data_IF_919561372174
#
_entry.id   IF_919561372174
#
_cell.length_a   1.000
_cell.length_b   1.000
_cell.length_c   1.000
_cell.angle_alpha   90.00
_cell.angle_beta   90.00
_cell.angle_gamma   90.00
#
_symmetry.space_group_name_H-M   'P 1'
#
loop_
_entity.id
_entity.type
_entity.pdbx_description
1 polymer ?
#
# COMPACT_ATOMS: atom_id res chain seq x y z
N UNK A 1 -19.06 10.48 -0.05
CA UNK A 1 -19.44 11.05 0.77
C UNK A 1 -19.93 10.34 1.99
N UNK A 2 -19.75 9.26 2.93
CA UNK A 2 -20.64 8.63 3.72
C UNK A 2 -20.34 9.28 5.16
N UNK A 3 -21.41 9.35 6.14
CA UNK A 3 -21.46 9.76 7.28
C UNK A 3 -21.07 8.99 8.47
N UNK A 4 -21.45 7.10 7.42
CA UNK A 4 -21.28 6.48 8.69
C UNK A 4 -20.36 5.22 7.89
N UNK A 5 -19.73 4.29 8.91
CA UNK A 5 -18.84 3.43 8.18
C UNK A 5 -19.32 2.05 7.68
N UNK A 6 -20.70 2.19 7.98
CA UNK A 6 -21.34 0.95 7.86
C UNK A 6 -22.02 1.10 6.35
N UNK A 7 -21.76 -0.08 5.49
CA UNK A 7 -21.74 -0.16 3.65
C UNK A 7 -23.22 -1.43 3.81
N UNK A 8 -24.08 -1.45 3.20
CA UNK A 8 -24.28 -2.55 2.23
C UNK A 8 -23.57 -3.51 1.85
N UNK A 9 -24.20 -5.08 1.96
CA UNK A 9 -23.46 -5.43 0.69
C UNK A 9 -23.32 -5.45 -0.46
N UNK A 10 -24.36 -4.87 -1.15
CA UNK A 10 -24.62 -4.50 -2.70
C UNK A 10 -23.63 -3.31 -2.85
N UNK A 11 -23.47 -2.15 -2.18
CA UNK A 11 -22.44 -1.39 -2.38
C UNK A 11 -21.52 -1.44 -2.50
N UNK A 12 -21.12 -2.74 -1.42
CA UNK A 12 -19.78 -3.17 -0.97
C UNK A 12 -18.86 -3.95 -2.33
N UNK A 13 -20.11 -4.67 -2.82
CA UNK A 13 -20.04 -5.47 -4.13
C UNK A 13 -19.60 -4.17 -5.61
N UNK A 14 -20.94 -3.88 -5.66
CA UNK A 14 -21.11 -2.52 -6.72
C UNK A 14 -19.01 -1.94 -6.40
N UNK A 15 -18.70 -1.10 -5.48
CA UNK A 15 -17.68 -0.55 -4.96
C UNK A 15 -16.16 -1.57 -5.59
N UNK A 16 -16.41 -2.26 -5.11
CA UNK A 16 -15.35 -3.72 -5.12
C UNK A 16 -15.00 -3.91 -7.25
N UNK A 17 -15.77 -3.86 -8.32
CA UNK A 17 -15.48 -4.19 -9.04
C UNK A 17 -16.33 -2.60 -10.06
N UNK A 18 -15.84 -1.72 -9.99
CA UNK A 18 -15.32 -0.29 -10.67
C UNK A 18 -14.03 -0.56 -11.08
N UNK A 19 -14.24 -0.21 -12.53
CA UNK A 19 -13.03 0.17 -13.08
C UNK A 19 -13.31 1.79 -13.80
N UNK A 20 -13.13 3.01 -13.34
CA UNK A 20 -11.34 2.98 -12.63
C UNK A 20 -12.49 2.85 -10.93
N UNK A 21 -11.37 2.66 -10.26
CA UNK A 21 -11.29 1.95 -8.73
C UNK A 21 -12.37 3.17 -8.01
N UNK A 22 -13.19 2.90 -7.27
CA UNK A 22 -13.80 3.80 -6.23
C UNK A 22 -13.42 4.12 -4.66
N UNK A 23 -13.14 4.88 -4.42
CA UNK A 23 -12.50 5.42 -3.37
C UNK A 23 -13.30 5.38 -2.19
N UNK A 24 -13.40 4.97 -0.77
CA UNK A 24 -14.62 5.10 0.37
C UNK A 24 -13.39 6.40 0.67
N UNK A 25 -14.04 7.15 1.37
CA UNK A 25 -14.02 8.48 2.17
C UNK A 25 -15.28 8.63 3.34
N UNK A 26 -14.87 7.88 4.43
CA UNK A 26 -15.40 7.75 5.48
C UNK A 26 -15.13 9.23 6.52
N UNK A 27 -16.04 9.66 7.68
CA UNK A 27 -15.95 10.80 8.40
C UNK A 27 -14.93 10.50 9.24
N UNK A 28 -14.63 9.84 9.37
CA UNK A 28 -13.19 9.00 10.68
C UNK A 28 -11.72 9.73 9.73
N UNK A 29 -11.72 8.97 8.09
CA UNK A 29 -11.12 9.41 7.12
C UNK A 29 -10.62 11.20 7.26
N UNK A 30 -12.05 11.96 6.45
CA UNK A 30 -11.34 13.10 6.96
C UNK A 30 -10.98 14.15 7.78
N UNK A 31 -11.14 12.71 9.15
CA UNK A 31 -11.02 13.79 10.76
C UNK A 31 -9.74 13.64 10.88
N UNK A 32 -9.02 12.34 10.23
CA UNK A 32 -7.55 11.90 10.46
C UNK A 32 -6.69 12.55 9.48
N UNK A 33 -7.61 13.35 8.47
CA UNK A 33 -6.40 13.81 7.43
C UNK A 33 -5.75 14.78 7.84
N UNK A 34 -4.63 15.08 7.08
CA UNK A 34 -3.56 16.10 7.33
C UNK A 34 -4.36 17.29 6.53
N UNK A 35 -5.15 17.60 7.10
CA UNK A 35 -5.75 18.86 6.16
C UNK A 35 -5.98 20.01 7.57
N UNK A 36 -5.26 21.01 7.18
CA UNK A 36 -5.76 22.09 7.84
C UNK A 36 -6.79 22.69 8.19
N UNK A 37 -7.76 22.51 8.77
CA UNK A 37 -9.48 23.09 7.93
C UNK A 37 -9.34 24.78 8.52
N UNK A 38 -8.83 25.17 9.55
CA UNK A 38 -8.87 26.80 9.26
C UNK A 38 -8.06 27.43 8.02
N UNK A 39 -7.24 27.13 7.56
CA UNK A 39 -6.77 27.04 6.07
C UNK A 39 -7.69 26.82 5.30
N UNK A 40 -8.39 25.82 5.49
CA UNK A 40 -9.20 25.99 4.29
C UNK A 40 -10.55 26.68 4.05
N UNK A 41 -11.03 26.80 5.58
CA UNK A 41 -12.85 28.05 6.07
C UNK A 41 -12.13 29.11 5.43
N UNK A 42 -10.60 29.86 5.59
CA UNK A 42 -10.27 31.09 5.30
C UNK A 42 -9.41 31.39 3.53
N UNK A 43 -10.26 30.17 2.77
CA UNK A 43 -10.25 30.03 1.10
C UNK A 43 -9.10 29.62 0.76
N UNK A 44 -8.28 29.30 1.31
CA UNK A 44 -6.76 28.55 1.03
C UNK A 44 -6.95 27.01 1.08
N UNK A 45 -6.92 26.78 -0.67
CA UNK A 45 -6.91 25.36 -1.17
C UNK A 45 -5.49 24.36 -1.68
N UNK A 46 -5.91 23.19 -1.87
CA UNK A 46 -4.96 22.47 -2.14
C UNK A 46 -3.82 22.30 -1.20
N UNK A 47 -2.42 22.39 -1.69
CA UNK A 47 -1.16 22.08 -1.13
C UNK A 47 -1.16 23.20 0.28
N UNK A 48 -1.62 24.58 0.19
CA UNK A 48 -1.86 25.29 1.00
C UNK A 48 -2.50 25.12 2.22
N UNK A 49 -3.74 24.39 2.24
CA UNK A 49 -4.35 23.96 3.45
C UNK A 49 -3.71 22.43 4.08
N UNK A 50 -3.04 22.16 3.25
CA UNK A 50 -2.44 20.99 3.87
C UNK A 50 -1.44 21.35 4.93
N UNK A 51 -0.98 20.44 6.60
CA UNK A 51 -0.38 20.26 7.22
C UNK A 51 0.76 20.25 7.03
N UNK A 52 1.83 20.88 7.12
CA UNK A 52 3.31 20.50 6.64
C UNK A 52 3.98 19.18 6.48
N UNK A 53 4.70 18.62 5.48
CA UNK A 53 5.13 17.16 5.28
C UNK A 53 5.96 17.01 6.12
N UNK A 54 6.72 15.95 6.63
CA UNK A 54 6.92 15.26 7.26
C UNK A 54 8.25 15.67 6.69
N UNK A 55 9.64 16.23 7.40
CA UNK A 55 10.75 16.46 7.00
C UNK A 55 11.54 15.41 7.32
N UNK A 56 13.13 15.03 6.31
CA UNK A 56 13.67 13.76 6.00
C UNK A 56 14.48 14.27 7.28
N UNK A 57 15.34 13.47 8.38
CA UNK A 57 15.76 13.37 9.39
C UNK A 57 16.94 12.54 8.77
N UNK A 58 18.25 13.30 9.18
CA UNK A 58 19.29 12.87 8.92
C UNK A 58 19.76 11.26 9.21
N UNK A 59 19.31 10.63 10.17
CA UNK A 59 19.06 9.45 10.03
C UNK A 59 18.43 8.48 8.91
N UNK A 60 17.05 9.26 8.43
CA UNK A 60 16.42 8.78 7.12
C UNK A 60 17.21 9.24 6.02
N UNK A 61 17.95 10.03 5.94
CA UNK A 61 18.54 10.31 4.97
C UNK A 61 19.66 9.21 4.74
N UNK A 62 20.72 9.34 5.93
CA UNK A 62 21.68 8.14 6.10
C UNK A 62 21.22 6.68 5.35
N UNK A 63 20.16 6.29 5.40
CA UNK A 63 19.37 5.02 5.21
C UNK A 63 18.79 4.88 3.96
N UNK A 64 18.34 5.87 3.07
CA UNK A 64 18.53 5.86 1.93
C UNK A 64 19.08 6.05 1.22
N UNK A 65 20.37 6.96 1.75
CA UNK A 65 21.76 7.03 0.77
C UNK A 65 22.35 5.73 0.67
N UNK A 66 22.29 4.70 1.71
CA UNK A 66 23.11 3.73 1.94
C UNK A 66 22.37 2.18 0.98
N UNK A 67 21.25 2.58 1.17
CA UNK A 67 19.99 1.49 0.45
C UNK A 67 19.90 1.71 -1.34
N UNK A 68 20.44 3.30 -1.60
CA UNK A 68 21.01 3.33 -2.92
C UNK A 68 21.73 2.83 -3.49
N UNK A 69 23.05 3.16 -2.86
CA UNK A 69 24.22 2.84 -2.84
C UNK A 69 24.58 1.56 -2.78
N UNK A 70 23.72 0.44 -2.05
CA UNK A 70 23.80 -1.30 -1.88
C UNK A 70 23.22 -1.74 -3.57
N UNK A 71 21.90 -1.20 -3.91
CA UNK A 71 21.28 -1.61 -4.48
C UNK A 71 21.66 -0.79 -6.13
N UNK A 72 22.82 -0.84 -6.37
CA UNK A 72 23.30 -0.02 -7.64
C UNK A 72 24.43 -1.41 -7.83
N UNK A 73 24.58 -2.04 -6.87
CA UNK A 73 25.56 -3.21 -7.34
C UNK A 73 24.77 -4.79 -6.79
N UNK A 74 23.71 -4.31 -6.09
CA UNK A 74 22.70 -6.00 -5.24
C UNK A 74 21.37 -5.62 -5.89
N UNK A 75 20.82 -6.87 -5.94
CA UNK A 75 19.35 -6.96 -6.30
C UNK A 75 18.56 -7.19 -5.15
N UNK A 76 18.70 -7.16 -3.97
CA UNK A 76 18.30 -7.43 -2.62
C UNK A 76 19.05 -6.93 -1.08
N UNK A 77 18.54 -6.41 -0.60
CA UNK A 77 18.69 -5.57 0.35
C UNK A 77 18.60 -5.80 2.38
N UNK A 78 18.61 -5.93 3.14
CA UNK A 78 18.21 -5.72 4.28
C UNK A 78 18.63 -4.13 5.22
N UNK A 79 17.15 -3.47 5.64
CA UNK A 79 17.53 -2.16 6.13
C UNK A 79 16.63 -2.62 7.71
N UNK A 80 17.68 -2.55 8.64
CA UNK A 80 17.41 -2.74 9.67
C UNK A 80 17.24 -0.86 10.62
N UNK A 81 16.10 -0.57 10.89
CA UNK A 81 15.68 0.76 11.97
C UNK A 81 15.19 0.13 12.93
N UNK A 82 15.29 0.69 13.83
CA UNK A 82 14.74 0.96 15.51
C UNK A 82 12.74 0.90 15.32
N UNK A 83 12.07 0.66 16.49
CA UNK A 83 11.02 1.41 16.51
C UNK A 83 10.90 2.73 16.53
N UNK A 84 9.72 3.07 15.73
CA UNK A 84 9.49 4.39 16.27
C UNK A 84 10.48 5.80 15.33
N UNK A 85 11.22 4.87 14.66
CA UNK A 85 12.52 5.56 13.81
C UNK A 85 12.10 6.54 12.11
N UNK A 86 10.34 6.40 12.36
CA UNK A 86 9.89 6.38 11.04
C UNK A 86 9.97 5.40 9.68
N UNK A 87 10.30 4.21 9.98
CA UNK A 87 10.14 3.09 8.90
C UNK A 87 9.32 3.12 7.71
N UNK A 88 8.17 3.58 7.98
CA UNK A 88 7.04 3.99 6.78
C UNK A 88 7.52 5.13 6.08
N UNK A 89 7.90 6.39 6.95
CA UNK A 89 7.91 7.47 6.18
C UNK A 89 9.63 7.31 4.98
N UNK A 90 10.71 6.45 5.94
CA UNK A 90 12.06 6.10 5.00
C UNK A 90 11.44 5.41 3.96
N UNK A 91 10.62 4.28 4.07
CA UNK A 91 10.47 3.40 2.77
C UNK A 91 9.37 3.88 1.51
N UNK A 92 8.83 4.65 1.86
CA UNK A 92 8.28 5.93 1.11
C UNK A 92 9.46 6.67 -0.01
N UNK A 93 10.01 7.43 1.16
CA UNK A 93 11.55 7.96 0.53
C UNK A 93 12.20 7.11 -0.70
N UNK A 94 12.38 5.59 0.10
CA UNK A 94 13.67 5.04 -0.79
C UNK A 94 12.69 4.46 -1.89
N UNK A 95 11.57 4.53 -1.42
CA UNK A 95 10.76 3.94 -3.10
C UNK A 95 10.79 5.17 -4.44
N UNK A 96 9.90 6.43 -3.90
CA UNK A 96 10.27 7.35 -4.23
C UNK A 96 12.02 7.61 -4.67
N UNK A 97 12.39 7.15 -4.31
CA UNK A 97 14.46 7.92 -5.15
C UNK A 97 15.01 6.52 -5.91
N UNK A 98 14.36 5.56 -5.63
CA UNK A 98 15.07 4.61 -6.63
C UNK A 98 14.16 3.95 -8.08
N UNK A 99 12.77 4.80 -7.99
CA UNK A 99 12.22 4.31 -9.10
C UNK A 99 11.45 6.20 -9.38
N UNK A 100 12.90 7.28 -9.24
CA UNK A 100 12.20 8.47 -9.95
C UNK A 100 10.60 8.93 -9.41
N UNK A 101 10.08 8.30 -8.11
CA UNK A 101 8.26 8.68 -8.14
C UNK A 101 7.71 7.82 -9.36
N UNK A 102 7.64 6.91 -9.98
CA UNK A 102 7.32 6.42 -11.01
C UNK A 102 7.26 5.08 -10.88
N UNK A 103 7.13 3.97 -11.59
CA UNK A 103 6.97 2.56 -11.96
C UNK A 103 6.02 1.59 -11.25
N UNK A 104 6.17 0.39 -11.02
CA UNK A 104 5.72 -0.68 -10.31
C UNK A 104 6.15 -1.12 -9.11
N UNK A 105 5.50 -0.55 -8.00
CA UNK A 105 6.16 -0.84 -6.77
C UNK A 105 5.15 -2.08 -6.01
N UNK A 106 5.58 -3.13 -5.02
CA UNK A 106 4.96 -4.15 -4.43
C UNK A 106 5.30 -3.96 -2.78
N UNK A 107 4.21 -3.50 -1.99
CA UNK A 107 4.41 -3.39 -0.69
C UNK A 107 4.01 -4.01 -0.07
N UNK A 108 4.62 -5.49 0.76
CA UNK A 108 4.46 -6.45 1.57
C UNK A 108 4.13 -6.33 3.06
N UNK A 109 3.35 -6.48 3.66
CA UNK A 109 2.95 -6.15 5.23
C UNK A 109 2.99 -7.47 6.07
N UNK A 110 2.29 -7.97 7.49
CA UNK A 110 1.95 -8.99 7.86
C UNK A 110 0.62 -9.60 8.21
N UNK A 111 0.23 -7.71 8.09
CA UNK A 111 -1.32 -7.67 8.96
C UNK A 111 -2.31 -6.66 7.70
N UNK A 112 -3.64 -6.77 7.88
CA UNK A 112 -4.69 -6.03 7.25
C UNK A 112 -4.44 -4.27 8.02
N UNK A 113 -4.41 -4.50 9.26
CA UNK A 113 -3.74 -3.14 9.71
C UNK A 113 -2.79 -2.59 9.26
N UNK A 114 -1.89 -2.62 9.52
CA UNK A 114 -0.24 -2.18 9.02
C UNK A 114 -0.27 -1.95 7.64
N UNK A 115 -1.40 -2.45 6.95
CA UNK A 115 -1.58 -2.13 5.24
C UNK A 115 -2.46 -0.68 5.23
N UNK A 116 -3.78 -0.81 6.02
CA UNK A 116 -4.49 0.61 6.01
C UNK A 116 -3.15 1.23 6.19
N UNK A 117 -2.50 1.66 7.53
CA UNK A 117 -2.07 2.55 8.24
C UNK A 117 -0.83 2.98 7.24
N UNK A 118 -0.14 1.96 6.84
CA UNK A 118 1.01 2.08 5.58
C UNK A 118 0.44 3.02 4.14
N UNK A 119 -0.60 2.34 4.08
CA UNK A 119 -1.57 3.04 2.90
C UNK A 119 -1.62 4.47 3.28
N UNK A 120 -2.34 4.86 3.99
CA UNK A 120 -2.15 6.55 4.79
C UNK A 120 -1.51 6.96 5.07
N UNK A 121 -0.49 6.88 5.30
CA UNK A 121 0.90 7.71 5.66
C UNK A 121 1.77 7.74 4.13
N UNK A 122 1.44 7.02 3.38
CA UNK A 122 2.21 6.87 2.03
C UNK A 122 1.91 8.04 0.93
N UNK A 123 0.00 7.89 1.17
CA UNK A 123 -0.85 8.46 0.19
C UNK A 123 -0.27 10.01 0.88
N UNK A 124 -0.92 10.34 2.14
CA UNK A 124 -0.61 11.66 2.87
C UNK A 124 1.33 12.61 2.68
N UNK A 125 2.04 11.47 2.56
CA UNK A 125 3.44 11.72 3.07
C UNK A 125 4.48 11.94 1.53
N UNK A 126 3.75 11.50 0.41
CA UNK A 126 4.28 11.36 -0.77
C UNK A 126 4.27 12.34 -1.90
N UNK A 127 5.50 12.53 -2.44
CA UNK A 127 6.00 13.89 -3.29
C UNK A 127 5.28 13.77 -4.15
N UNK A 128 4.53 12.77 -4.98
CA UNK A 128 3.33 12.65 -6.34
C UNK A 128 2.53 11.89 -5.93
N UNK A 129 1.43 11.98 -6.49
CA UNK A 129 0.55 11.02 -6.27
C UNK A 129 0.45 9.33 -6.27
N UNK A 130 0.07 8.97 -5.24
CA UNK A 130 0.21 7.53 -5.26
C UNK A 130 -0.71 6.63 -6.31
N UNK A 131 -0.81 5.82 -6.87
CA UNK A 131 -1.76 4.90 -7.57
C UNK A 131 -1.72 4.08 -6.84
N UNK A 132 -2.57 3.54 -5.81
CA UNK A 132 -2.84 2.37 -5.20
C UNK A 132 -3.46 1.69 -5.35
N UNK A 133 -3.35 0.25 -5.27
CA UNK A 133 -3.66 -1.12 -5.68
C UNK A 133 -3.83 -1.92 -3.94
N UNK A 134 -5.03 -2.30 -3.66
CA UNK A 134 -4.94 -2.86 -2.13
C UNK A 134 -5.49 -4.76 -2.44
N UNK A 135 -4.19 -5.64 -2.18
CA UNK A 135 -4.46 -6.87 -2.40
C UNK A 135 -4.23 -7.52 -1.34
N UNK A 136 -5.52 -8.19 -0.56
CA UNK A 136 -5.42 -8.72 0.97
C UNK A 136 -6.77 -9.49 0.84
N UNK A 137 -7.37 -10.32 1.52
CA UNK A 137 -8.42 -11.63 2.09
C UNK A 137 -8.70 -11.19 3.55
N UNK A 138 -10.28 -11.43 3.29
CA UNK A 138 -10.86 -11.39 4.32
C UNK A 138 -10.65 -12.68 5.52
N UNK A 139 -9.99 -13.43 5.57
CA UNK A 139 -9.96 -14.77 5.40
C UNK A 139 -9.52 -14.73 7.38
N UNK A 140 -8.67 -13.49 7.63
CA UNK A 140 -8.74 -13.59 9.04
C UNK A 140 -9.96 -12.98 9.85
N UNK A 141 -10.96 -11.99 9.09
CA UNK A 141 -11.69 -11.64 9.69
C UNK A 141 -13.12 -12.91 10.47
N UNK A 142 -13.33 -14.01 8.89
CA UNK A 142 -13.87 -14.91 9.71
C UNK A 142 -13.34 -16.29 11.00
N UNK A 143 -12.45 -15.88 10.71
CA UNK A 143 -11.68 -16.89 12.37
C UNK A 143 -11.60 -15.90 13.11
N UNK A 144 -11.20 -14.49 13.53
CA UNK A 144 -11.91 -13.58 14.51
C UNK A 144 -13.15 -13.02 15.22
N UNK A 145 -14.29 -13.78 14.43
CA UNK A 145 -15.25 -13.33 14.90
C UNK A 145 -15.74 -15.01 16.14
N UNK A 146 -15.17 -15.71 16.00
CA UNK A 146 -14.94 -16.78 17.29
C UNK A 146 -14.50 -16.58 18.52
N UNK A 147 -13.23 -15.18 18.55
CA UNK A 147 -12.45 -14.57 19.23
C UNK A 147 -13.08 -13.38 19.77
N UNK A 148 -13.65 -12.83 20.74
CA UNK A 148 -14.20 -11.68 20.86
C UNK A 148 -13.09 -10.93 21.05
N UNK A 149 -12.17 -10.63 20.28
CA UNK A 149 -11.12 -9.42 20.13
C UNK A 149 -11.00 -8.28 19.50
N UNK A 150 -11.72 -7.12 20.19
CA UNK A 150 -11.92 -5.91 19.91
C UNK A 150 -10.87 -5.04 18.97
N UNK A 151 -10.38 -5.69 18.58
CA UNK A 151 -9.05 -4.98 17.85
C UNK A 151 -9.00 -5.40 16.23
N UNK A 152 -10.12 -5.99 15.44
CA UNK A 152 -9.91 -6.97 14.36
C UNK A 152 -10.35 -5.74 13.17
N UNK A 153 -9.49 -5.29 12.71
CA UNK A 153 -9.67 -4.29 11.19
C UNK A 153 -9.84 -5.04 10.08
N UNK A 154 -11.22 -4.77 9.95
CA UNK A 154 -11.47 -4.98 8.38
C UNK A 154 -10.81 -4.70 7.22
N UNK A 155 -11.35 -5.58 6.20
CA UNK A 155 -10.54 -4.84 4.67
C UNK A 155 -11.39 -3.93 4.42
N UNK A 156 -12.74 -3.69 4.91
CA UNK A 156 -14.24 -2.97 4.96
C UNK A 156 -13.17 -1.68 5.03
N UNK A 157 -12.25 -1.43 6.46
CA UNK A 157 -11.69 -0.43 6.55
C UNK A 157 -10.58 0.16 6.45
N UNK A 158 -10.57 -0.59 5.17
CA UNK A 158 -9.70 -0.13 3.84
C UNK A 158 -9.93 1.32 3.43
N UNK A 159 -9.37 2.50 3.12
CA UNK A 159 -10.05 3.63 2.09
C UNK A 159 -10.27 3.02 0.49
N UNK A 160 -9.48 2.24 0.13
CA UNK A 160 -9.33 1.64 -1.10
C UNK A 160 -10.24 0.39 -1.16
N UNK A 161 -10.90 -0.21 -1.90
CA UNK A 161 -11.26 -1.01 -2.06
C UNK A 161 -10.45 -2.80 -2.40
N UNK A 162 -10.29 -3.59 -1.43
CA UNK A 162 -9.28 -4.96 -1.57
C UNK A 162 -9.95 -6.00 -2.43
N UNK A 163 -9.50 -6.47 -3.32
CA UNK A 163 -9.51 -8.12 -3.83
C UNK A 163 -8.93 -9.30 -3.87
N UNK A 164 -9.10 -10.04 -3.94
CA UNK A 164 -8.01 -11.19 -4.28
C UNK A 164 -8.58 -11.95 -5.21
N UNK A 165 -9.43 -11.43 -6.31
CA UNK A 165 -10.04 -11.79 -7.37
C UNK A 165 -8.49 -11.35 -8.20
N UNK A 166 -7.57 -12.44 -8.91
CA UNK A 166 -6.54 -12.22 -9.81
C UNK A 166 -7.18 -11.53 -11.36
N UNK A 167 -8.37 -11.43 -11.79
CA UNK A 167 -8.88 -11.35 -12.97
C UNK A 167 -9.03 -9.42 -12.82
N UNK A 168 -9.57 -9.41 -11.71
CA UNK A 168 -10.10 -7.90 -11.37
C UNK A 168 -8.69 -6.64 -10.83
N UNK A 169 -7.60 -7.64 -10.17
CA UNK A 169 -6.18 -6.85 -9.98
C UNK A 169 -5.96 -6.85 -11.54
N UNK A 170 -5.60 -7.76 -12.22
CA UNK A 170 -5.17 -7.28 -13.41
C UNK A 170 -5.73 -6.29 -14.38
N UNK A 171 -7.04 -6.39 -14.34
CA UNK A 171 -7.74 -5.33 -15.40
C UNK A 171 -7.57 -3.90 -14.69
N UNK A 172 -7.57 -3.68 -13.05
CA UNK A 172 -7.18 -2.50 -12.51
C UNK A 172 -5.67 -2.01 -12.86
N UNK A 173 -4.80 -2.67 -13.00
CA UNK A 173 -3.09 -2.67 -12.98
C UNK A 173 -3.24 -2.03 -14.89
N UNK A 174 -4.12 -3.07 -15.43
CA UNK A 174 -3.93 -2.82 -17.00
C UNK A 174 -4.07 -1.57 -17.22
N UNK A 175 -5.51 -0.88 -16.70
CA UNK A 175 -6.28 0.22 -16.90
C UNK A 175 -5.12 1.19 -16.27
N UNK A 176 -4.12 0.97 -15.11
CA UNK A 176 -3.38 2.01 -14.71
C UNK A 176 -2.26 2.38 -15.65
N UNK A 177 -1.78 1.02 -16.14
CA UNK A 177 -0.53 1.32 -17.19
C UNK A 177 -1.19 2.07 -18.29
N UNK A 178 -2.44 1.45 -18.83
CA UNK A 178 -2.59 2.75 -19.94
C UNK A 178 -3.06 3.94 -20.05
N UNK A 179 -3.01 4.61 -19.21
CA UNK A 179 -3.99 5.73 -18.69
C UNK A 179 -2.66 6.79 -18.47
N UNK A 180 -1.65 6.67 -18.36
CA UNK A 180 0.12 6.94 -18.22
C UNK A 180 -0.13 8.08 -16.73
N UNK A 181 -0.72 7.34 -15.87
CA UNK A 181 -0.73 8.26 -15.02
C UNK A 181 0.77 8.98 -14.30
N UNK A 182 0.31 10.07 -13.57
CA UNK A 182 2.03 10.60 -13.00
C UNK A 182 1.42 9.95 -11.42
N UNK A 183 2.90 9.45 -11.28
CA UNK A 183 3.51 9.00 -10.31
C UNK A 183 3.33 7.52 -9.86
N UNK A 184 3.81 7.11 -8.71
CA UNK A 184 4.05 5.26 -8.86
C UNK A 184 2.89 4.54 -8.80
N UNK A 185 2.41 3.98 -9.20
CA UNK A 185 2.05 2.35 -8.89
C UNK A 185 2.25 1.29 -7.68
N UNK A 186 1.57 1.55 -7.11
CA UNK A 186 1.65 0.94 -5.67
C UNK A 186 0.50 -0.43 -5.30
N UNK A 187 1.39 -1.27 -5.15
CA UNK A 187 0.28 -2.86 -5.19
C UNK A 187 0.54 -2.98 -3.19
N UNK A 188 -0.16 -2.79 -2.74
CA UNK A 188 -0.42 -3.10 -1.01
C UNK A 188 -0.88 -4.16 -0.57
N UNK A 189 0.43 -5.01 -0.39
CA UNK A 189 -0.62 -6.45 0.21
C UNK A 189 -0.04 -7.19 1.49
N UNK A 190 -0.79 -7.94 1.76
CA UNK A 190 -0.25 -9.05 2.92
C UNK A 190 0.35 -10.08 2.75
N UNK A 191 1.07 -10.55 3.24
CA UNK A 191 2.50 -11.97 2.60
C UNK A 191 1.04 -13.15 2.57
N UNK A 192 0.48 -13.38 3.11
CA UNK A 192 -0.48 -14.45 2.77
C UNK A 192 -1.73 -14.05 1.31
N UNK A 193 -1.59 -13.31 0.90
CA UNK A 193 -2.06 -12.73 -0.46
C UNK A 193 -0.52 -12.81 -2.17
N UNK A 194 0.36 -13.45 -1.69
CA UNK A 194 1.19 -13.60 -2.49
C UNK A 194 1.49 -14.55 -3.67
N UNK A 195 0.41 -15.49 -3.61
CA UNK A 195 0.02 -16.40 -4.60
C UNK A 195 -0.82 -15.89 -5.68
N UNK A 196 -1.60 -15.09 -5.50
CA UNK A 196 -2.55 -13.71 -6.15
C UNK A 196 -1.51 -13.30 -6.74
N UNK A 197 -1.27 -12.16 -6.25
CA UNK A 197 0.26 -11.12 -6.51
C UNK A 197 0.98 -12.06 -7.89
N UNK A 198 1.47 -13.22 -7.52
CA UNK A 198 2.04 -14.16 -8.42
C UNK A 198 1.33 -14.58 -9.69
N UNK A 199 -0.03 -14.94 -9.60
CA UNK A 199 -0.53 -15.15 -10.36
C UNK A 199 -1.29 -14.40 -11.43
N UNK A 200 -1.69 -12.97 -10.71
CA UNK A 200 -1.68 -11.61 -11.59
C UNK A 200 -0.69 -11.16 -11.91
N UNK A 201 0.82 -11.14 -11.94
CA UNK A 201 1.66 -10.34 -12.41
C UNK A 201 2.16 -11.60 -14.07
N UNK A 202 1.71 -12.83 -13.74
CA UNK A 202 2.13 -14.18 -14.83
C UNK A 202 0.96 -13.56 -16.12
N UNK A 203 -0.13 -12.98 -15.66
CA UNK A 203 -1.64 -13.00 -16.47
C UNK A 203 -0.84 -11.66 -17.38
N UNK A 204 -0.38 -10.53 -16.27
CA UNK A 204 0.56 -8.86 -17.15
C UNK A 204 1.47 -9.42 -18.15
N UNK A 205 2.27 -9.89 -17.50
CA UNK A 205 3.30 -10.05 -18.45
C UNK A 205 3.00 -11.05 -19.39
N UNK A 206 2.05 -11.91 -20.25
CA UNK A 206 1.65 -12.54 -20.56
C UNK A 206 0.53 -11.78 -22.01
N UNK A 207 0.09 -10.66 -21.29
CA UNK A 207 -1.12 -9.52 -21.82
C UNK A 207 -0.52 -8.37 -22.71
N UNK A 208 0.87 -8.28 -21.71
CA UNK A 208 1.46 -7.19 -21.98
C UNK A 208 2.93 -7.78 -23.17
N UNK A 209 3.31 -8.83 -23.39
CA UNK A 209 4.86 -9.22 -24.28
C UNK A 209 5.78 -8.91 -23.18
N UNK A 210 5.50 -8.78 -22.28
CA UNK A 210 6.81 -8.63 -21.14
C UNK A 210 6.89 -7.73 -20.17
N UNK A 211 6.47 -6.51 -21.11
CA UNK A 211 6.38 -5.01 -20.78
C UNK A 211 6.36 -4.31 -19.71
N UNK A 212 4.82 -5.02 -18.73
CA UNK A 212 4.73 -4.43 -18.00
C UNK A 212 4.16 -5.63 -16.81
N UNK A 213 4.27 -5.37 -15.34
CA UNK A 213 4.09 -6.80 -14.31
C UNK A 213 4.88 -6.94 -14.00
N UNK A 214 6.70 -6.57 -14.33
CA UNK A 214 7.57 -6.47 -13.43
C UNK A 214 7.60 -5.22 -12.55
N UNK A 215 7.67 -5.70 -10.94
CA UNK A 215 7.99 -4.93 -9.89
C UNK A 215 9.43 -4.14 -9.91
N UNK A 216 9.34 -3.18 -10.15
CA UNK A 216 10.63 -2.25 -9.83
C UNK A 216 11.48 -2.23 -8.65
N UNK A 217 10.28 -2.07 -7.78
CA UNK A 217 11.03 -2.16 -5.95
C UNK A 217 10.17 -3.44 -5.30
N UNK A 218 10.45 -4.07 -4.70
CA UNK A 218 9.44 -4.76 -3.69
C UNK A 218 10.17 -4.33 -2.26
N UNK A 219 9.45 -3.80 -1.75
CA UNK A 219 9.64 -4.01 0.17
C UNK A 219 8.27 -4.69 1.07
N UNK A 220 9.75 -5.54 1.75
CA UNK A 220 8.67 -6.11 2.44
C UNK A 220 9.13 -5.55 3.99
N UNK A 221 8.15 -5.62 4.69
CA UNK A 221 8.03 -5.02 6.25
C UNK A 221 7.44 -5.89 6.81
N UNK A 222 8.37 -5.71 8.30
CA UNK A 222 8.68 -7.07 9.97
C UNK A 222 8.92 -8.08 8.57
N UNK A 223 9.92 -8.26 7.60
CA UNK A 223 10.60 -9.48 6.89
C UNK A 223 10.63 -10.57 8.04
N UNK A 224 11.07 -10.80 9.30
CA UNK A 224 11.58 -11.64 10.07
C UNK A 224 10.11 -12.26 10.29
N UNK A 225 9.44 -12.15 10.34
CA UNK A 225 7.73 -12.82 10.21
C UNK A 225 7.62 -13.71 9.28
N UNK A 226 8.72 -13.46 8.32
CA UNK A 226 8.12 -14.58 6.82
C UNK A 226 9.25 -16.02 7.12
N UNK A 227 10.25 -15.78 8.18
CA UNK A 227 11.33 -16.82 8.14
C UNK A 227 11.29 -17.74 8.65
N UNK A 228 9.69 -17.94 9.92
CA UNK A 228 9.53 -18.82 10.35
C UNK A 228 9.36 -19.84 10.12
N UNK A 229 8.14 -20.02 8.89
CA UNK A 229 7.85 -21.09 8.55
C UNK A 229 8.56 -21.99 7.11
N UNK A 230 9.58 -21.27 6.77
CA UNK A 230 10.59 -22.31 6.77
C UNK A 230 11.68 -23.44 7.43
N UNK A 231 11.53 -23.36 8.54
CA UNK A 231 12.37 -23.41 9.47
C UNK A 231 11.79 -24.78 9.85
N UNK A 232 10.46 -25.38 9.69
CA UNK A 232 9.42 -26.22 10.02
C UNK A 232 9.48 -27.27 9.36
N UNK A 233 9.61 -27.29 7.64
CA UNK A 233 9.63 -28.46 6.69
C UNK A 233 11.28 -28.38 6.38
N UNK A 234 12.10 -28.31 7.22
CA UNK A 234 13.34 -28.90 6.95
C UNK A 234 13.97 -29.45 8.22
N UNK A 235 13.22 -30.49 8.79
CA UNK A 235 13.48 -31.58 9.53
C UNK A 235 11.81 -32.38 9.16
N UNK A 236 11.66 -33.18 8.25
CA UNK A 236 11.30 -34.53 7.98
C UNK A 236 12.48 -35.02 6.53
#
# INVERSE_FOLDING_TARGET
ISTTNNWGTTAELTIKNQIPQVNRLSLMDLESDEVDWEKLESGLFGKASRVKPFEIKEHQQKAIDKVHEHLLTHDRGKLIMACGTGKTFTSLKIAENETDGKGLILFLVPSIALLGQTLRSWCQQASNPINAVCICSDSQVSKAEEKNDDNTVSTVDLALPASTDTDSIVKQLDYLNRIEKSGMTVVFSTYQSIDVISKAQKQLLSRTDGTYGIFDLIICDEAHRTTGVTLKDAKE
#
